data_IF_228923191682
#
_entry.id   IF_228923191682
#
_cell.length_a   1.000
_cell.length_b   1.000
_cell.length_c   1.000
_cell.angle_alpha   90.00
_cell.angle_beta   90.00
_cell.angle_gamma   90.00
#
_symmetry.space_group_name_H-M   'P 1'
#
loop_
_entity.id
_entity.type
_entity.pdbx_description
1 polymer ?
#
# COMPACT_ATOMS: atom_id res chain seq x y z
N UNK A 1 13.59 3.79 8.12
CA UNK A 1 13.52 2.09 7.73
C UNK A 1 11.89 1.93 7.86
N UNK A 2 11.04 2.49 8.42
CA UNK A 2 9.59 2.95 8.32
C UNK A 2 9.13 3.51 7.62
N UNK A 3 9.85 4.39 6.91
CA UNK A 3 9.48 5.33 5.84
C UNK A 3 9.76 4.46 4.29
N UNK A 4 11.02 3.84 4.64
CA UNK A 4 11.65 2.97 3.43
C UNK A 4 10.12 1.41 2.84
N UNK A 5 9.73 0.83 3.66
CA UNK A 5 8.79 0.34 4.02
C UNK A 5 8.08 0.72 3.07
N UNK A 6 7.23 1.67 3.93
CA UNK A 6 5.88 1.92 3.15
C UNK A 6 5.51 2.76 1.92
N UNK A 7 7.13 3.43 1.44
CA UNK A 7 7.31 3.75 0.39
C UNK A 7 7.57 2.87 -0.65
N UNK A 8 8.43 1.60 -0.28
CA UNK A 8 8.45 0.09 -1.10
C UNK A 8 7.58 -0.24 -1.50
N UNK A 9 5.94 -0.50 -0.42
CA UNK A 9 4.81 -1.24 -0.38
C UNK A 9 3.84 -0.34 -1.42
N UNK A 10 3.85 0.84 -0.82
CA UNK A 10 2.32 2.04 -1.06
C UNK A 10 2.96 3.22 -1.82
N UNK A 11 4.23 3.74 -2.20
CA UNK A 11 4.88 4.60 -2.61
C UNK A 11 4.84 6.31 -2.09
N UNK A 12 4.51 5.65 -0.43
CA UNK A 12 4.15 6.73 0.25
C UNK A 12 5.24 6.75 1.71
N UNK A 13 5.84 7.97 2.05
CA UNK A 13 6.16 7.75 3.15
C UNK A 13 5.36 7.56 4.49
N UNK A 14 5.55 7.28 5.44
CA UNK A 14 4.94 7.11 6.62
C UNK A 14 4.90 8.27 7.20
N UNK A 15 5.76 9.33 7.75
CA UNK A 15 5.61 10.55 7.80
C UNK A 15 5.11 11.75 6.56
N UNK A 16 4.92 12.63 7.13
CA UNK A 16 4.16 13.67 6.66
C UNK A 16 5.06 14.72 5.75
N UNK A 17 6.22 13.48 5.14
CA UNK A 17 7.51 14.00 4.24
C UNK A 17 6.66 13.90 2.39
N UNK A 18 7.56 14.89 1.50
CA UNK A 18 7.70 14.48 0.31
C UNK A 18 8.56 13.58 0.00
N UNK A 19 8.20 13.44 -1.82
CA UNK A 19 8.87 12.00 -1.73
C UNK A 19 10.25 11.99 -1.85
N UNK A 20 11.08 13.55 -2.86
CA UNK A 20 12.13 13.65 -2.68
C UNK A 20 12.66 13.45 -1.69
N UNK A 21 12.17 14.42 -0.10
CA UNK A 21 13.02 14.44 0.74
C UNK A 21 14.05 12.90 1.51
N UNK A 22 13.28 11.71 0.63
CA UNK A 22 13.43 10.70 1.36
C UNK A 22 14.95 10.33 0.70
N UNK A 23 15.18 10.70 -0.46
CA UNK A 23 16.56 10.51 -1.13
C UNK A 23 17.81 11.43 -0.49
N UNK A 24 19.06 10.60 -0.66
CA UNK A 24 20.15 11.53 0.19
C UNK A 24 20.35 12.73 -0.12
N UNK A 25 21.22 13.31 0.80
CA UNK A 25 21.05 15.31 0.49
C UNK A 25 22.65 15.15 -0.13
N UNK A 26 23.35 13.79 -0.05
CA UNK A 26 24.79 14.27 -0.63
C UNK A 26 25.10 13.66 -2.41
N UNK A 27 23.74 13.23 -2.30
CA UNK A 27 24.20 12.42 -4.18
C UNK A 27 22.98 12.70 -5.24
N UNK A 28 21.99 12.76 -4.21
CA UNK A 28 20.48 12.90 -4.83
C UNK A 28 20.36 12.38 -5.65
N UNK A 29 20.62 10.80 -5.65
CA UNK A 29 20.55 9.97 -6.93
C UNK A 29 20.83 8.43 -5.98
N UNK A 30 20.13 7.42 -7.27
CA UNK A 30 20.08 5.79 -6.43
C UNK A 30 19.16 5.30 -5.44
N UNK A 31 18.04 6.39 -5.30
CA UNK A 31 17.35 6.08 -3.93
C UNK A 31 16.28 4.65 -4.91
N UNK A 32 16.82 3.29 -4.32
CA UNK A 32 15.96 2.39 -4.54
C UNK A 32 15.79 1.78 -3.29
N UNK A 33 13.93 1.36 -2.91
CA UNK A 33 14.16 0.69 -1.71
C UNK A 33 13.59 -0.79 -2.23
N UNK A 34 14.26 -1.84 -1.86
CA UNK A 34 13.97 -3.62 -2.22
C UNK A 34 13.01 -4.20 -0.91
N UNK A 35 11.87 -4.65 -1.16
CA UNK A 35 11.32 -5.31 -0.22
C UNK A 35 10.69 -6.90 -0.44
N UNK A 36 11.60 -7.54 0.14
CA UNK A 36 11.34 -9.19 -0.05
C UNK A 36 10.44 -9.90 1.14
N UNK A 37 9.51 -10.12 0.67
CA UNK A 37 8.36 -11.23 1.96
C UNK A 37 7.96 -12.32 1.07
N UNK A 38 7.32 -13.42 1.91
CA UNK A 38 6.58 -14.62 1.49
C UNK A 38 4.87 -13.87 1.85
N UNK A 39 4.07 -14.19 0.78
CA UNK A 39 2.78 -14.77 0.92
C UNK A 39 1.95 -15.82 0.77
N UNK A 40 2.27 -16.39 1.78
CA UNK A 40 1.58 -17.71 1.78
C UNK A 40 2.65 -18.94 1.43
N UNK A 41 2.78 -19.46 0.14
CA UNK A 41 3.90 -19.80 -0.47
C UNK A 41 4.88 -19.30 -1.39
N UNK A 42 4.50 -18.30 -1.64
CA UNK A 42 5.01 -17.23 -2.60
C UNK A 42 5.74 -16.44 -1.91
N UNK A 43 7.25 -16.16 -2.90
CA UNK A 43 8.19 -15.40 -2.62
C UNK A 43 7.86 -14.14 -3.35
N UNK A 44 7.85 -13.27 -2.78
CA UNK A 44 7.84 -11.51 -3.80
C UNK A 44 8.67 -10.53 -3.28
N UNK A 45 9.58 -10.05 -4.41
CA UNK A 45 10.11 -9.30 -4.24
C UNK A 45 9.61 -8.21 -4.79
N UNK A 46 9.89 -6.91 -4.18
CA UNK A 46 9.16 -5.31 -4.78
C UNK A 46 10.54 -4.32 -4.65
N UNK A 47 10.87 -3.72 -5.90
CA UNK A 47 11.97 -2.87 -5.99
C UNK A 47 10.99 -1.51 -6.22
N UNK A 48 11.07 -0.70 -5.90
CA UNK A 48 10.98 1.04 -5.71
C UNK A 48 11.80 2.02 -5.98
N UNK A 49 11.91 2.69 -7.11
CA UNK A 49 12.88 3.95 -7.19
C UNK A 49 12.52 5.51 -7.09
N UNK A 50 13.17 6.26 -6.69
CA UNK A 50 12.41 7.66 -6.91
C UNK A 50 13.51 8.30 -8.07
N UNK A 51 14.75 7.98 -8.15
CA UNK A 51 15.84 8.34 -8.72
C UNK A 51 16.58 7.32 -9.63
N UNK A 52 16.31 6.84 -10.53
CA UNK A 52 15.50 6.66 -11.74
C UNK A 52 14.25 6.12 -10.71
N UNK A 53 12.86 6.39 -11.39
CA UNK A 53 11.70 5.86 -11.06
C UNK A 53 11.85 4.20 -11.83
N UNK A 54 11.81 3.56 -10.54
CA UNK A 54 11.02 2.33 -11.07
C UNK A 54 10.58 1.65 -10.03
N UNK A 55 9.62 1.08 -10.56
CA UNK A 55 9.18 0.13 -9.69
C UNK A 55 8.34 -1.40 -10.34
N UNK A 56 9.35 -2.64 -9.96
CA UNK A 56 9.13 -3.52 -10.39
C UNK A 56 8.29 -4.28 -9.24
N UNK A 57 8.11 -5.55 -9.55
CA UNK A 57 7.52 -6.76 -8.77
C UNK A 57 7.70 -8.20 -9.10
N UNK A 58 8.36 -8.70 -8.58
CA UNK A 58 8.70 -10.12 -8.95
C UNK A 58 8.26 -11.07 -7.90
N UNK A 59 8.14 -12.12 -8.86
CA UNK A 59 7.19 -13.44 -7.80
C UNK A 59 7.77 -14.83 -8.37
N UNK A 60 8.15 -15.62 -7.10
CA UNK A 60 9.06 -16.99 -7.60
C UNK A 60 10.18 -17.08 -8.60
N UNK A 61 10.62 -15.45 -8.43
CA UNK A 61 11.69 -15.61 -9.73
C UNK A 61 11.04 -15.14 -11.22
N UNK A 62 9.79 -14.86 -11.44
CA UNK A 62 9.37 -14.37 -12.32
C UNK A 62 9.03 -13.15 -12.47
N UNK A 63 9.65 -12.30 -12.99
CA UNK A 63 8.90 -10.60 -13.11
C UNK A 63 7.75 -10.53 -13.70
N UNK A 64 6.66 -9.74 -12.98
CA UNK A 64 5.58 -9.96 -13.54
C UNK A 64 5.70 -8.43 -15.06
N UNK A 65 5.06 -9.04 -16.23
CA UNK A 65 5.09 -8.00 -17.23
C UNK A 65 5.14 -7.20 -17.19
N UNK A 66 6.19 -5.98 -16.99
CA UNK A 66 6.39 -4.47 -16.89
C UNK A 66 5.15 -3.72 -17.86
N UNK A 67 4.57 -4.39 -18.81
CA UNK A 67 3.51 -3.51 -19.56
C UNK A 67 2.23 -2.78 -19.52
N UNK A 68 2.11 -2.99 -17.82
CA UNK A 68 1.01 -2.31 -17.83
C UNK A 68 1.33 -1.13 -16.52
N UNK A 69 0.06 -0.03 -16.75
CA UNK A 69 0.60 1.24 -15.84
C UNK A 69 0.79 1.33 -14.63
N UNK A 70 1.68 1.81 -14.01
CA UNK A 70 2.23 1.91 -12.89
C UNK A 70 0.90 1.75 -11.58
N UNK A 71 0.22 2.60 -11.79
CA UNK A 71 -1.42 2.89 -10.97
C UNK A 71 -2.11 1.13 -11.34
N UNK A 72 -1.93 0.53 -11.83
CA UNK A 72 -2.53 -1.15 -12.15
C UNK A 72 -1.86 -2.07 -11.86
N UNK A 73 -0.26 -1.78 -11.54
CA UNK A 73 0.67 -2.34 -10.21
C UNK A 73 0.31 -2.14 -8.89
N UNK A 74 0.02 -1.02 -8.56
CA UNK A 74 -0.11 -0.77 -7.35
C UNK A 74 -1.27 -1.31 -7.02
N UNK A 75 -2.50 -0.91 -7.73
CA UNK A 75 -3.52 -2.01 -7.33
C UNK A 75 -3.49 -3.45 -7.30
N UNK A 76 -2.69 -3.94 -8.49
CA UNK A 76 -2.43 -5.51 -7.99
C UNK A 76 -1.69 -5.71 -6.80
N UNK A 77 -0.46 -5.10 -6.57
CA UNK A 77 -0.08 -5.30 -4.96
C UNK A 77 -0.45 -5.31 -3.92
N UNK A 78 -1.29 -4.21 -4.04
CA UNK A 78 -2.62 -4.08 -3.05
C UNK A 78 -3.60 -4.97 -2.79
N UNK A 79 -4.54 -5.34 -4.03
CA UNK A 79 -5.37 -6.27 -3.79
C UNK A 79 -5.35 -7.84 -4.02
N UNK A 80 -4.12 -7.73 -4.55
CA UNK A 80 -4.03 -9.31 -5.18
C UNK A 80 -3.00 -10.36 -3.70
N UNK A 81 -1.86 -9.16 -3.86
CA UNK A 81 -0.57 -9.44 -3.21
C UNK A 81 -1.15 -8.94 -1.32
N UNK A 82 -0.95 -8.16 -1.23
CA UNK A 82 -1.33 -8.04 0.45
C UNK A 82 -2.47 -7.72 0.97
N UNK A 83 -3.41 -7.43 0.09
CA UNK A 83 -4.53 -7.48 0.41
C UNK A 83 -5.12 -6.96 1.45
N UNK A 84 -4.22 -5.63 1.59
CA UNK A 84 -4.39 -4.58 2.53
C UNK A 84 -4.01 -3.03 1.68
N UNK A 85 -5.05 -2.18 2.20
CA UNK A 85 -4.72 -0.84 1.75
C UNK A 85 -3.76 0.07 2.37
N UNK A 86 -2.97 1.03 2.16
CA UNK A 86 -1.94 2.04 3.02
C UNK A 86 -2.06 2.41 4.56
N UNK A 87 -3.82 2.86 4.68
CA UNK A 87 -4.47 3.33 6.20
C UNK A 87 -4.41 1.64 7.04
N UNK A 88 -4.96 1.06 5.97
CA UNK A 88 -5.26 -0.94 7.05
C UNK A 88 -3.69 -1.25 7.77
N UNK A 89 -2.44 -1.08 6.42
CA UNK A 89 -1.13 -1.59 6.82
C UNK A 89 -0.41 -0.81 7.98
N UNK A 90 -0.83 0.42 8.01
CA UNK A 90 -0.36 1.83 9.09
C UNK A 90 -0.90 1.49 9.84
N UNK A 91 -2.31 1.25 9.98
CA UNK A 91 -2.81 1.00 11.15
C UNK A 91 -2.81 -0.37 11.63
N UNK A 92 -2.60 -1.51 11.27
CA UNK A 92 -2.40 -2.57 11.62
C UNK A 92 -1.18 -3.24 11.65
N UNK A 93 0.01 -2.81 10.74
CA UNK A 93 1.15 -3.74 10.97
C UNK A 93 2.13 -2.64 11.77
N UNK A 94 1.70 -0.99 11.59
CA UNK A 94 2.74 -0.20 11.82
C UNK A 94 2.49 0.10 12.93
N UNK A 95 3.33 -0.23 14.31
CA UNK A 95 2.70 0.31 15.72
C UNK A 95 3.49 1.28 15.85
N UNK A 96 3.90 2.72 15.72
CA UNK A 96 4.23 3.82 15.33
C UNK A 96 4.18 4.76 17.16
N UNK A 97 5.59 5.62 17.42
CA UNK A 97 5.26 5.99 18.72
C UNK A 97 4.68 7.60 18.81
N UNK A 98 5.10 7.79 17.28
CA UNK A 98 4.97 9.80 17.37
C UNK A 98 4.05 10.19 16.41
N UNK A 99 3.41 9.61 16.00
CA UNK A 99 2.17 9.66 15.12
C UNK A 99 0.64 8.94 15.07
N UNK A 100 0.66 7.83 15.51
CA UNK A 100 0.12 6.88 15.73
C UNK A 100 -1.28 7.07 16.47
N UNK A 101 -2.57 7.31 15.74
CA UNK A 101 -3.57 7.13 15.86
C UNK A 101 -4.20 5.96 16.33
N UNK A 102 -4.76 5.35 17.09
CA UNK A 102 -4.71 3.95 17.55
C UNK A 102 -6.28 3.85 17.04
N UNK A 103 -6.44 2.11 16.29
CA UNK A 103 -7.95 2.48 16.01
C UNK A 103 -9.16 2.50 16.76
N UNK A 104 -8.85 2.15 17.90
CA UNK A 104 -9.72 2.64 18.26
C UNK A 104 -10.30 4.12 19.04
N UNK A 105 -9.67 4.77 18.20
CA UNK A 105 -9.96 6.24 18.36
C UNK A 105 -10.06 6.59 17.09
N UNK A 106 -9.75 6.12 15.54
CA UNK A 106 -10.34 6.47 14.49
C UNK A 106 -11.86 6.63 14.55
N UNK A 107 -12.63 7.34 13.55
CA UNK A 107 -13.66 7.88 13.39
C UNK A 107 -14.32 6.41 12.79
N UNK A 108 -15.74 6.25 13.46
CA UNK A 108 -16.70 5.12 12.97
C UNK A 108 -16.41 4.89 11.30
N UNK A 109 -16.29 5.82 11.15
CA UNK A 109 -16.17 5.59 8.96
C UNK A 109 -15.10 4.55 8.67
N UNK A 110 -14.00 4.87 9.10
CA UNK A 110 -12.62 4.52 9.30
C UNK A 110 -12.16 3.27 9.37
N UNK A 111 -12.70 3.35 10.60
CA UNK A 111 -12.89 2.05 11.74
C UNK A 111 -13.57 0.76 10.77
N UNK A 112 -14.82 0.82 9.90
CA UNK A 112 -15.36 0.12 9.07
C UNK A 112 -14.48 -0.63 7.81
N UNK A 113 -13.83 0.84 6.89
CA UNK A 113 -13.45 0.29 6.50
C UNK A 113 -11.95 -0.73 6.37
N UNK A 114 -11.46 -0.19 7.97
CA UNK A 114 -10.39 -1.40 7.74
C UNK A 114 -10.62 -2.92 8.39
N UNK A 115 -12.38 -2.78 8.80
CA UNK A 115 -12.57 -4.29 9.17
C UNK A 115 -13.38 -4.94 7.85
N UNK A 116 -13.64 -4.05 6.89
CA UNK A 116 -14.02 -4.77 5.78
C UNK A 116 -13.10 -5.37 4.78
N UNK A 117 -11.90 -4.61 5.28
CA UNK A 117 -10.81 -4.74 4.41
C UNK A 117 -9.86 -6.28 4.71
N UNK A 118 -10.09 -6.08 6.17
CA UNK A 118 -9.60 -7.36 6.62
C UNK A 118 -10.08 -8.35 6.96
N UNK A 119 -11.90 -8.72 6.77
CA UNK A 119 -13.04 -9.77 6.57
C UNK A 119 -12.97 -9.59 5.26
N UNK A 120 -12.63 -8.95 4.01
CA UNK A 120 -12.91 -9.20 2.41
C UNK A 120 -14.66 -9.22 2.25
N UNK A 121 -15.08 -8.21 3.01
CA UNK A 121 -15.93 -8.04 2.76
C UNK A 121 -16.64 -6.73 2.55
N UNK A 122 -16.06 -5.87 1.23
CA UNK A 122 -16.61 -4.46 0.78
C UNK A 122 -17.54 -4.87 0.15
N UNK A 123 -17.60 -6.22 -0.19
CA UNK A 123 -18.75 -6.58 -1.54
C UNK A 123 -20.61 -5.73 -1.15
N UNK A 124 -20.56 -5.90 0.55
CA UNK A 124 -21.92 -5.65 0.81
C UNK A 124 -21.92 -4.09 0.84
N UNK A 125 -20.72 -3.45 1.16
CA UNK A 125 -20.82 -1.57 1.06
C UNK A 125 -21.40 -1.29 -0.19
N UNK A 126 -20.40 -1.91 -1.19
CA UNK A 126 -20.74 -1.69 -2.39
C UNK A 126 -22.11 -1.88 -3.35
N UNK A 127 -22.33 -3.33 -2.70
CA UNK A 127 -24.31 -3.30 -2.80
C UNK A 127 -25.23 -2.39 -2.04
N UNK A 128 -24.74 -1.76 -1.18
CA UNK A 128 -25.69 -1.11 -0.31
C UNK A 128 -25.79 0.31 -1.34
N UNK A 129 -24.28 1.05 -2.10
CA UNK A 129 -24.32 2.13 -2.34
C UNK A 129 -25.26 1.78 -3.95
N UNK A 130 -25.21 0.60 -4.66
CA UNK A 130 -25.77 0.53 -5.69
C UNK A 130 -27.48 0.56 -5.51
N UNK A 131 -27.86 0.02 -4.79
CA UNK A 131 -28.93 -0.16 -4.18
C UNK A 131 -29.80 1.57 -4.06
N UNK A 132 -28.41 2.04 -2.98
CA UNK A 132 -28.97 3.62 -3.29
C UNK A 132 -29.30 4.35 -4.99
N UNK A 133 -28.57 4.09 -5.33
CA UNK A 133 -28.46 4.46 -7.04
C UNK A 133 -29.74 4.49 -7.26
N UNK A 134 -30.63 3.05 -7.46
CA UNK A 134 -31.73 2.32 -7.92
C UNK A 134 -32.86 2.98 -7.07
N UNK A 135 -32.57 3.35 -6.07
CA UNK A 135 -33.80 4.01 -5.30
C UNK A 135 -33.97 5.52 -4.95
N UNK A 136 -33.30 5.92 -6.13
CA UNK A 136 -33.54 7.42 -6.58
C UNK A 136 -34.06 7.39 -7.41
N UNK A 137 -34.30 6.76 -8.38
CA UNK A 137 -35.08 6.61 -9.56
C UNK A 137 -36.25 6.14 -8.96
#
# INVERSE_FOLDING_TARGET
MLDALTFGLFGKPFRNVNKPQLVNSINEREAVVEVEFYVGKKHILVRRGIKPNLFEIETDGAQLQQNANVRDFQEFLEKNVLKLNYKSFTQIVILGNSSFVPFMQLRAADRRDIIEDLLDIQIFSSMNNILKSYAID
#
